data_IF_432047530219
#
_entry.id   IF_432047530219
#
_cell.length_a   1.000
_cell.length_b   1.000
_cell.length_c   1.000
_cell.angle_alpha   90.00
_cell.angle_beta   90.00
_cell.angle_gamma   90.00
#
_symmetry.space_group_name_H-M   'P 1'
#
loop_
_entity.id
_entity.type
_entity.pdbx_description
1 polymer ?
#
# COMPACT_ATOMS: atom_id res chain seq x y z
N UNK A 1 -42.07 -29.89 37.18
CA UNK A 1 -41.26 -29.37 37.81
C UNK A 1 -40.04 -29.30 37.37
N UNK A 2 -39.01 -30.57 38.22
CA UNK A 2 -37.66 -30.80 38.00
C UNK A 2 -37.56 -30.87 36.37
N UNK A 3 -37.77 -31.43 35.55
CA UNK A 3 -37.58 -31.58 34.11
C UNK A 3 -37.53 -30.64 33.66
N UNK A 4 -38.65 -29.42 34.04
CA UNK A 4 -39.00 -27.91 32.78
C UNK A 4 -37.78 -27.03 33.23
N UNK A 5 -36.54 -26.79 34.58
CA UNK A 5 -36.25 -26.02 35.06
C UNK A 5 -34.88 -26.67 34.33
N UNK A 6 -34.46 -28.24 33.96
CA UNK A 6 -33.45 -28.36 33.08
C UNK A 6 -33.32 -28.11 31.80
N UNK A 7 -34.68 -28.33 31.16
CA UNK A 7 -34.75 -27.39 29.38
C UNK A 7 -34.91 -26.02 29.43
N UNK A 8 -34.80 -25.29 30.68
CA UNK A 8 -34.56 -23.74 30.56
C UNK A 8 -33.18 -23.51 30.70
N UNK A 9 -32.33 -24.06 31.50
CA UNK A 9 -30.75 -24.06 31.48
C UNK A 9 -30.08 -24.81 30.57
N UNK A 10 -30.56 -25.66 29.71
CA UNK A 10 -29.45 -26.13 28.19
C UNK A 10 -30.01 -24.96 27.18
N UNK A 11 -31.26 -24.50 27.46
CA UNK A 11 -31.32 -23.48 26.16
C UNK A 11 -30.82 -22.19 26.33
N UNK A 12 -30.68 -21.66 27.87
CA UNK A 12 -29.79 -20.67 27.99
C UNK A 12 -28.51 -20.59 27.93
N UNK A 13 -27.99 -21.81 28.15
CA UNK A 13 -26.63 -22.15 27.73
C UNK A 13 -26.04 -22.48 26.22
N UNK A 14 -27.35 -22.61 24.94
CA UNK A 14 -27.05 -22.73 23.85
C UNK A 14 -26.96 -21.39 23.26
N UNK A 15 -27.58 -20.49 23.84
CA UNK A 15 -27.53 -19.14 23.52
C UNK A 15 -26.91 -18.04 23.46
N UNK A 16 -25.80 -18.66 24.67
CA UNK A 16 -24.55 -17.99 25.46
C UNK A 16 -23.76 -18.15 23.93
N UNK A 17 -23.60 -19.46 23.09
CA UNK A 17 -22.57 -19.90 22.48
C UNK A 17 -23.01 -19.07 20.86
N UNK A 18 -24.13 -18.68 20.67
CA UNK A 18 -24.53 -17.75 19.61
C UNK A 18 -23.06 -16.71 19.91
N UNK A 19 -22.37 -16.41 19.25
CA UNK A 19 -21.41 -15.50 18.40
C UNK A 19 -21.46 -14.54 18.90
N UNK A 20 -20.21 -13.83 19.92
CA UNK A 20 -19.15 -13.52 19.72
C UNK A 20 -18.60 -13.55 18.11
N UNK A 21 -19.03 -13.66 16.91
CA UNK A 21 -18.03 -13.86 16.21
C UNK A 21 -17.21 -12.33 15.86
N UNK A 22 -15.75 -12.37 16.20
CA UNK A 22 -14.96 -10.93 15.98
C UNK A 22 -14.87 -11.34 14.81
N UNK A 23 -16.30 -10.49 13.77
CA UNK A 23 -15.86 -10.12 12.35
C UNK A 23 -15.07 -9.19 12.31
N UNK A 24 -13.65 -10.26 11.53
CA UNK A 24 -12.55 -8.82 11.52
C UNK A 24 -12.67 -7.95 10.30
N UNK A 25 -12.61 -7.22 10.16
CA UNK A 25 -12.12 -5.93 8.77
C UNK A 25 -10.66 -6.49 8.57
N UNK A 26 -10.45 -6.66 7.21
CA UNK A 26 -9.05 -6.62 6.69
C UNK A 26 -9.21 -6.06 5.43
N UNK A 27 -7.93 -5.13 5.35
CA UNK A 27 -7.80 -4.27 3.92
C UNK A 27 -6.46 -3.48 4.46
N UNK A 28 -6.09 -2.29 2.84
CA UNK A 28 -5.16 -1.99 3.25
C UNK A 28 -5.55 -0.66 2.10
N UNK A 29 -4.83 0.09 2.03
CA UNK A 29 -4.99 1.02 0.94
C UNK A 29 -4.22 0.49 -0.09
N UNK A 30 -4.64 0.12 -1.37
CA UNK A 30 -4.21 0.12 -2.73
C UNK A 30 -3.61 1.18 -3.69
N UNK A 31 -4.64 2.34 -3.72
CA UNK A 31 -3.93 3.64 -4.40
C UNK A 31 -4.27 4.55 -3.08
N UNK A 32 -3.42 5.43 -3.05
CA UNK A 32 -2.03 4.91 -2.61
C UNK A 32 -1.42 3.77 -2.66
N UNK A 33 -0.47 3.23 -2.65
CA UNK A 33 -0.33 2.15 -2.15
C UNK A 33 0.53 2.02 -0.49
N UNK A 34 -0.54 0.78 0.64
CA UNK A 34 0.25 0.94 1.83
C UNK A 34 1.52 0.78 1.65
N UNK A 35 2.61 1.68 2.89
CA UNK A 35 3.65 1.35 3.12
C UNK A 35 4.16 -0.34 3.44
N UNK A 36 3.43 -0.96 4.07
CA UNK A 36 3.22 -2.18 4.27
C UNK A 36 3.35 -3.48 3.21
N UNK A 37 2.70 -2.89 2.22
CA UNK A 37 2.01 -3.68 1.20
C UNK A 37 3.28 -3.83 -0.04
N UNK A 38 3.90 -2.62 0.01
CA UNK A 38 5.13 -2.62 -0.30
C UNK A 38 6.30 -3.80 -0.24
N UNK A 39 6.12 -4.30 0.63
CA UNK A 39 7.21 -4.91 1.56
C UNK A 39 6.27 -6.69 1.40
N UNK A 40 5.76 -6.96 1.26
CA UNK A 40 4.40 -8.24 0.59
C UNK A 40 5.06 -7.72 -0.70
N UNK A 41 4.96 -7.35 -1.64
CA UNK A 41 4.89 -7.07 -3.14
C UNK A 41 6.96 -7.54 -3.33
N UNK A 42 7.29 -6.74 -2.74
CA UNK A 42 8.50 -7.19 -2.79
C UNK A 42 9.35 -8.04 -1.87
N UNK A 43 8.88 -8.87 -1.39
CA UNK A 43 9.04 -10.48 -1.35
C UNK A 43 10.20 -10.57 -0.27
N UNK A 44 11.57 -12.15 -0.33
CA UNK A 44 12.52 -12.24 -0.06
C UNK A 44 12.71 -12.16 1.24
N UNK A 45 11.12 -12.19 2.64
CA UNK A 45 11.36 -12.36 3.64
C UNK A 45 10.88 -13.26 4.19
N UNK A 46 11.02 -14.93 3.75
CA UNK A 46 10.67 -15.90 4.17
C UNK A 46 11.99 -16.54 4.20
N UNK A 47 12.88 -16.52 3.53
CA UNK A 47 14.56 -17.02 3.75
C UNK A 47 15.35 -15.85 2.55
N UNK A 48 16.63 -15.72 3.22
CA UNK A 48 17.30 -16.52 4.36
C UNK A 48 16.71 -15.48 5.67
N UNK A 49 16.83 -16.02 6.99
CA UNK A 49 16.55 -15.32 7.87
C UNK A 49 17.23 -13.83 8.50
N UNK A 50 18.59 -13.92 7.57
CA UNK A 50 19.26 -12.32 7.60
C UNK A 50 18.79 -10.85 6.99
N UNK A 51 17.14 -11.41 5.78
CA UNK A 51 16.76 -10.56 5.23
C UNK A 51 17.31 -10.04 4.14
N UNK A 52 18.42 -10.82 3.66
CA UNK A 52 19.53 -10.15 2.13
C UNK A 52 18.66 -10.50 1.14
N UNK A 53 17.40 -11.61 1.19
CA UNK A 53 16.92 -11.67 -0.10
C UNK A 53 15.81 -10.55 -0.37
N UNK A 54 15.68 -9.66 0.29
CA UNK A 54 14.49 -8.70 0.50
C UNK A 54 15.17 -7.08 -0.16
N UNK A 55 14.65 -7.32 -1.53
CA UNK A 55 14.98 -6.12 -2.20
C UNK A 55 15.32 -4.76 -1.84
N UNK A 56 14.14 -4.59 -1.37
CA UNK A 56 13.58 -3.09 -0.61
C UNK A 56 14.39 -2.85 0.54
N UNK A 57 15.15 -1.71 0.45
CA UNK A 57 16.22 -1.58 1.47
C UNK A 57 14.99 -0.83 3.04
N UNK A 58 13.88 -0.15 2.81
CA UNK A 58 12.92 -0.19 3.92
C UNK A 58 12.34 -1.48 4.47
N UNK A 59 12.01 -1.94 3.77
CA UNK A 59 11.47 -3.35 3.92
C UNK A 59 12.44 -4.21 4.98
N UNK A 60 13.72 -4.17 4.06
CA UNK A 60 14.70 -5.18 4.50
C UNK A 60 15.03 -4.60 6.40
N UNK A 61 14.96 -3.47 6.33
CA UNK A 61 15.53 -2.90 8.07
C UNK A 61 14.44 -2.97 8.87
N UNK A 62 12.84 -2.68 7.79
CA UNK A 62 11.91 -3.13 8.82
C UNK A 62 11.55 -4.40 9.47
N UNK A 63 12.13 -5.31 8.69
CA UNK A 63 12.20 -6.68 8.86
C UNK A 63 13.20 -7.14 9.72
N UNK A 64 13.95 -6.86 9.71
CA UNK A 64 15.49 -6.85 10.27
C UNK A 64 14.81 -6.23 11.57
N UNK A 65 14.13 -5.36 11.87
CA UNK A 65 13.49 -4.62 13.12
C UNK A 65 12.57 -5.56 14.41
N UNK A 66 11.68 -6.37 13.25
CA UNK A 66 10.69 -6.74 14.18
C UNK A 66 10.08 -8.26 13.62
N UNK A 67 11.06 -8.61 12.17
CA UNK A 67 10.29 -9.74 11.41
C UNK A 67 9.11 -9.70 10.52
N UNK A 68 8.41 -10.89 10.25
CA UNK A 68 8.01 -11.05 9.62
C UNK A 68 5.92 -10.70 9.68
N UNK A 69 6.00 -10.61 10.76
CA UNK A 69 4.47 -10.00 11.15
C UNK A 69 3.97 -9.07 10.85
N UNK A 70 4.63 -7.89 9.92
CA UNK A 70 4.24 -6.51 9.45
C UNK A 70 3.41 -6.87 8.12
N UNK A 71 4.37 -8.06 7.50
CA UNK A 71 4.10 -8.38 5.77
C UNK A 71 2.80 -9.48 6.08
N UNK A 72 3.17 -10.31 7.03
CA UNK A 72 1.69 -11.30 7.41
C UNK A 72 1.15 -11.30 7.27
N UNK A 73 0.48 -10.18 8.57
CA UNK A 73 -0.59 -9.26 8.84
C UNK A 73 -1.02 -7.85 7.80
N UNK A 74 -0.45 -8.11 6.48
CA UNK A 74 -0.20 -6.83 6.11
C UNK A 74 -1.73 -5.95 5.45
N UNK A 75 -3.08 -6.50 5.83
CA UNK A 75 -4.16 -6.27 6.01
C UNK A 75 -4.83 -6.25 7.47
N UNK A 76 -4.06 -6.85 8.16
CA UNK A 76 -4.54 -6.36 10.11
C UNK A 76 -3.84 -5.46 10.45
N UNK A 77 -3.44 -4.01 10.15
CA UNK A 77 -2.85 -2.71 10.80
C UNK A 77 -4.21 -2.07 11.22
N UNK A 78 -4.39 -2.68 13.03
CA UNK A 78 -5.77 -2.36 13.51
C UNK A 78 -5.29 -2.39 14.55
N UNK A 79 -6.30 -1.23 16.02
CA UNK A 79 -6.82 -1.44 16.71
C UNK A 79 -7.79 -1.25 17.44
N UNK A 80 -8.67 -1.79 18.24
CA UNK A 80 -9.26 -1.81 19.16
C UNK A 80 -9.84 -0.78 20.01
N UNK A 81 -10.23 0.26 19.61
CA UNK A 81 -10.26 1.88 20.43
C UNK A 81 -12.43 1.76 20.98
N UNK A 82 -12.71 1.31 21.66
CA UNK A 82 -14.43 1.77 22.26
C UNK A 82 -14.77 3.28 22.70
N UNK A 83 -14.06 4.01 22.42
CA UNK A 83 -13.98 5.41 22.91
C UNK A 83 -13.26 5.94 21.11
N UNK A 84 -14.09 5.16 20.42
CA UNK A 84 -13.14 5.70 18.89
C UNK A 84 -13.66 6.85 18.50
N UNK A 85 -14.62 7.98 18.59
CA UNK A 85 -15.17 8.85 18.20
C UNK A 85 -13.87 10.24 18.67
N UNK A 86 -13.27 9.68 19.84
CA UNK A 86 -12.59 10.59 21.12
C UNK A 86 -11.31 10.44 20.40
N UNK A 87 -9.96 11.49 20.01
CA UNK A 87 -9.28 11.10 18.93
C UNK A 87 -8.33 11.71 19.98
N UNK A 88 -8.18 11.24 21.32
CA UNK A 88 -7.44 11.52 22.29
C UNK A 88 -7.35 10.05 22.60
N UNK A 89 -8.21 9.28 22.81
CA UNK A 89 -8.37 8.04 23.02
C UNK A 89 -7.51 6.98 21.97
N UNK A 90 -8.26 7.36 20.63
CA UNK A 90 -7.56 7.33 19.87
C UNK A 90 -5.59 7.09 19.70
N UNK A 91 -5.14 8.63 19.84
CA UNK A 91 -3.88 8.63 19.83
C UNK A 91 -3.06 8.17 21.45
N UNK A 92 -3.72 7.29 22.08
CA UNK A 92 -3.29 7.18 23.55
C UNK A 92 -2.93 5.36 23.17
N UNK A 93 -3.95 4.75 21.73
CA UNK A 93 -3.85 3.35 21.53
C UNK A 93 -3.44 3.59 20.63
N UNK A 94 -2.52 4.51 20.09
CA UNK A 94 -1.64 4.90 18.78
C UNK A 94 -0.78 5.57 19.52
N UNK A 95 -0.17 5.71 20.09
CA UNK A 95 1.26 6.98 20.51
C UNK A 95 2.03 7.16 19.48
N UNK A 96 3.20 8.36 19.39
CA UNK A 96 3.45 8.42 18.59
C UNK A 96 4.98 7.70 18.49
N UNK A 97 5.17 7.51 17.14
CA UNK A 97 6.16 6.13 16.42
C UNK A 97 5.39 5.02 16.29
N UNK A 98 4.21 5.08 16.32
CA UNK A 98 3.53 3.67 16.19
C UNK A 98 2.36 3.90 15.07
N UNK A 99 2.26 5.40 14.48
CA UNK A 99 1.58 5.50 13.84
C UNK A 99 1.34 4.26 12.48
N UNK A 100 2.42 4.18 11.66
CA UNK A 100 2.47 3.35 10.51
C UNK A 100 2.25 1.78 10.95
N UNK A 101 2.41 1.45 12.33
CA UNK A 101 2.22 0.05 12.52
C UNK A 101 0.71 0.09 13.45
N UNK A 102 -0.17 1.16 13.41
CA UNK A 102 -1.71 0.89 13.73
C UNK A 102 -1.09 0.78 15.20
N UNK A 103 -0.36 0.79 16.08
CA UNK A 103 -0.29 0.93 17.28
C UNK A 103 0.61 -0.63 17.83
N UNK A 104 0.81 -1.61 17.12
CA UNK A 104 1.27 -2.85 17.06
C UNK A 104 2.73 -3.15 17.36
N UNK A 105 3.23 -2.78 18.77
CA UNK A 105 4.95 -2.83 19.08
C UNK A 105 5.46 -4.36 17.78
N UNK A 106 4.53 -5.11 17.16
CA UNK A 106 5.18 -6.20 16.75
C UNK A 106 5.21 -5.83 15.18
N UNK A 107 4.66 -5.05 14.65
CA UNK A 107 4.34 -4.04 13.82
C UNK A 107 5.44 -3.27 13.11
N UNK A 108 5.82 -2.42 14.58
CA UNK A 108 6.62 -1.22 14.53
C UNK A 108 7.92 -0.90 13.90
N UNK A 109 8.66 -2.61 13.14
CA UNK A 109 9.60 -2.29 11.85
C UNK A 109 9.00 -0.82 10.56
N UNK A 110 7.67 -1.08 10.63
CA UNK A 110 6.77 -0.11 9.37
C UNK A 110 7.12 1.50 9.80
N UNK A 111 7.59 1.35 11.15
CA UNK A 111 7.42 2.95 11.57
C UNK A 111 8.90 3.78 11.06
N UNK A 112 10.03 2.98 11.07
CA UNK A 112 11.12 3.83 11.08
C UNK A 112 11.30 4.68 10.11
N UNK A 113 12.29 5.46 10.15
CA UNK A 113 13.05 6.89 9.22
C UNK A 113 13.80 6.14 7.74
N UNK A 114 13.29 6.29 6.90
CA UNK A 114 14.10 5.47 5.77
C UNK A 114 14.26 6.49 4.40
N UNK A 115 15.53 6.63 3.54
CA UNK A 115 15.35 7.10 2.65
C UNK A 115 14.77 6.04 1.54
N UNK A 116 14.32 4.83 2.04
CA UNK A 116 13.91 3.91 0.85
C UNK A 116 13.00 3.15 1.04
N UNK A 117 11.73 4.62 1.46
CA UNK A 117 10.56 3.93 1.59
C UNK A 117 9.99 4.32 0.05
N UNK A 118 9.11 3.49 -0.75
CA UNK A 118 9.11 3.49 -2.00
C UNK A 118 7.74 4.64 -1.73
N UNK A 119 7.38 5.53 -3.04
CA UNK A 119 6.68 5.93 -2.85
C UNK A 119 5.67 5.92 -4.39
N UNK A 120 4.18 6.14 -3.74
CA UNK A 120 3.39 6.03 -4.53
C UNK A 120 3.59 7.90 -5.72
N UNK A 121 3.46 7.78 -6.57
CA UNK A 121 2.71 8.83 -7.24
C UNK A 121 1.21 9.73 -7.45
N UNK A 122 1.21 10.60 -6.61
CA UNK A 122 -0.14 11.26 -6.69
C UNK A 122 -0.52 12.38 -7.64
N UNK A 123 -1.07 12.63 -8.40
CA UNK A 123 -1.63 13.91 -9.40
C UNK A 123 -2.72 14.15 -9.33
N UNK A 124 -3.62 15.19 -8.13
CA UNK A 124 -4.68 15.61 -8.08
C UNK A 124 -5.17 16.36 -9.56
N UNK A 125 -6.89 16.02 -9.84
CA UNK A 125 -6.89 16.18 -10.15
C UNK A 125 -7.40 17.92 -11.09
N UNK A 126 -8.02 18.65 -11.71
CA UNK A 126 -7.86 19.74 -11.88
C UNK A 126 -8.51 20.44 -11.05
N UNK A 127 -9.87 20.02 -10.20
CA UNK A 127 -10.05 20.29 -9.25
C UNK A 127 -9.57 20.41 -7.78
N UNK A 128 -8.27 19.71 -8.13
CA UNK A 128 -7.34 19.21 -6.48
C UNK A 128 -8.23 18.26 -5.92
N UNK A 129 -8.14 17.12 -6.25
CA UNK A 129 -8.96 15.77 -5.96
C UNK A 129 -8.24 14.60 -6.80
N UNK A 130 -8.31 13.94 -5.20
CA UNK A 130 -7.59 12.69 -5.57
C UNK A 130 -8.27 11.27 -4.83
N UNK A 131 -8.47 10.16 -6.27
CA UNK A 131 -9.74 9.30 -5.97
C UNK A 131 -8.92 8.22 -5.27
N UNK A 132 -8.40 7.84 -3.83
CA UNK A 132 -8.26 6.39 -3.30
C UNK A 132 -9.13 5.20 -3.23
N UNK A 133 -8.51 4.27 -3.36
CA UNK A 133 -8.59 2.98 -3.42
C UNK A 133 -8.21 1.97 -2.35
N UNK A 134 -9.33 1.72 -1.37
CA UNK A 134 -9.12 0.70 0.03
C UNK A 134 -9.00 -0.55 -0.32
N UNK A 135 -8.25 -1.34 -0.15
CA UNK A 135 -8.72 -3.41 -0.72
C UNK A 135 -9.12 -3.73 0.49
N UNK A 136 -10.99 -3.82 0.50
CA UNK A 136 -11.74 -4.66 1.54
C UNK A 136 -11.78 -5.93 1.38
N UNK A 137 -10.87 -6.81 1.90
CA UNK A 137 -11.04 -8.11 1.93
C UNK A 137 -12.01 -8.76 2.83
N UNK A 138 -12.30 -8.15 3.82
CA UNK A 138 -13.28 -8.14 4.43
C UNK A 138 -13.98 -6.96 4.71
N UNK A 139 -15.36 -6.31 3.94
CA UNK A 139 -15.82 -5.03 3.81
C UNK A 139 -16.41 -5.08 5.26
N UNK A 140 -16.78 -3.84 5.92
CA UNK A 140 -17.52 -3.45 7.09
C UNK A 140 -18.22 -1.93 6.70
N UNK A 141 -19.63 -1.89 6.93
CA UNK A 141 -20.19 -0.70 7.29
C UNK A 141 -21.28 -1.18 8.35
N UNK A 142 -21.62 -0.47 9.40
CA UNK A 142 -21.12 1.22 9.29
C UNK A 142 -19.78 1.38 9.03
N UNK A 143 -19.39 2.04 8.72
CA UNK A 143 -17.76 2.95 9.42
C UNK A 143 -17.91 4.21 8.84
N UNK A 144 -16.54 4.85 9.32
CA UNK A 144 -16.45 6.59 8.59
C UNK A 144 -14.41 6.09 8.27
N UNK A 145 -14.22 7.28 7.52
CA UNK A 145 -12.73 7.37 6.81
C UNK A 145 -12.13 8.62 7.75
N UNK A 146 -10.91 9.07 7.76
CA UNK A 146 -10.00 10.20 8.20
C UNK A 146 -9.30 10.09 7.37
N UNK A 147 -8.79 11.18 6.54
CA UNK A 147 -7.43 10.93 5.79
C UNK A 147 -7.11 12.58 6.43
N UNK A 148 -5.47 11.62 6.60
CA UNK A 148 -4.83 12.70 7.24
C UNK A 148 -3.07 13.16 6.40
N UNK A 149 -2.84 14.44 5.95
CA UNK A 149 -1.09 14.52 5.38
C UNK A 149 0.00 15.52 6.09
N UNK A 150 0.89 14.09 6.34
CA UNK A 150 1.88 14.55 6.52
C UNK A 150 2.37 16.03 6.48
N UNK A 151 2.26 17.18 7.65
CA UNK A 151 2.60 18.62 7.50
C UNK A 151 4.32 18.34 6.68
N UNK A 152 4.47 19.89 5.95
CA UNK A 152 5.32 20.49 5.22
C UNK A 152 6.80 20.29 5.93
N UNK A 153 6.75 19.72 7.03
CA UNK A 153 8.19 19.64 8.24
C UNK A 153 8.43 18.38 8.57
N UNK A 154 7.49 17.55 8.25
CA UNK A 154 7.82 16.63 8.33
C UNK A 154 8.21 15.01 7.14
N UNK A 155 9.95 14.42 7.58
CA UNK A 155 10.33 14.66 6.39
C UNK A 155 10.68 12.64 6.76
N UNK A 156 10.14 11.70 6.17
CA UNK A 156 9.47 10.19 6.24
C UNK A 156 11.49 9.25 6.25
N UNK A 157 12.31 10.33 5.61
CA UNK A 157 13.64 9.58 5.22
C UNK A 157 14.27 9.88 6.60
N UNK A 158 14.25 10.36 7.27
CA UNK A 158 15.17 10.68 8.75
C UNK A 158 14.30 11.27 9.98
N UNK A 159 12.62 11.48 9.81
CA UNK A 159 12.04 11.29 11.02
C UNK A 159 10.82 10.58 11.34
N UNK A 160 10.25 9.94 12.32
CA UNK A 160 9.57 9.25 12.87
C UNK A 160 8.33 9.67 12.78
N UNK A 161 7.09 9.13 12.07
CA UNK A 161 6.04 9.66 12.29
C UNK A 161 5.35 9.95 13.86
N UNK A 162 4.55 11.61 13.89
CA UNK A 162 4.03 11.66 14.88
C UNK A 162 2.13 12.60 14.66
N UNK A 163 1.56 12.27 15.73
CA UNK A 163 0.30 12.99 15.64
C UNK A 163 -0.07 14.43 15.78
N UNK A 164 1.34 14.78 15.62
CA UNK A 164 1.88 16.43 15.63
C UNK A 164 2.16 16.81 13.76
N UNK A 165 2.63 15.66 13.40
CA UNK A 165 3.36 16.05 11.94
C UNK A 165 1.94 15.76 11.35
N UNK A 166 1.07 15.37 12.00
CA UNK A 166 -0.44 15.08 10.88
C UNK A 166 -1.40 16.24 10.81
N UNK A 167 -2.11 16.63 9.46
CA UNK A 167 -3.34 17.74 9.35
C UNK A 167 -4.07 16.28 8.49
N UNK A 168 -5.67 16.91 9.17
CA UNK A 168 -6.76 15.93 8.83
C UNK A 168 -7.09 16.88 7.33
N UNK A 169 -6.83 16.09 6.14
CA UNK A 169 -7.50 16.85 5.09
C UNK A 169 -8.91 16.54 4.73
N UNK A 170 -9.56 15.08 5.12
CA UNK A 170 -10.63 14.81 4.69
C UNK A 170 -11.33 14.21 5.43
N UNK A 171 -12.73 13.96 5.92
CA UNK A 171 -13.65 13.18 6.49
C UNK A 171 -14.67 12.71 5.84
N UNK A 172 -14.79 11.45 5.92
CA UNK A 172 -16.12 10.60 4.63
C UNK A 172 -16.74 9.48 6.24
N UNK A 173 -18.17 9.80 5.60
CA UNK A 173 -18.95 9.23 6.04
C UNK A 173 -18.90 7.51 5.71
N UNK A 174 -20.34 6.77 6.36
CA UNK A 174 -19.84 5.43 5.47
C UNK A 174 -20.17 5.40 3.50
N UNK A 175 -19.37 4.45 3.50
CA UNK A 175 -18.93 4.57 2.07
C UNK A 175 -19.46 3.07 1.19
N UNK A 176 -20.43 2.82 0.46
CA UNK A 176 -20.51 1.65 -0.27
C UNK A 176 -19.51 1.05 -0.90
N UNK A 177 -19.26 -0.18 -0.57
CA UNK A 177 -18.25 -1.60 -1.27
C UNK A 177 -18.49 -1.40 -2.52
N UNK A 178 -17.70 -1.62 -3.54
CA UNK A 178 -17.85 -1.44 -4.37
C UNK A 178 -17.19 -2.91 -5.11
N UNK A 179 -16.95 -3.43 -6.62
CA UNK A 179 -16.09 -4.62 -7.22
C UNK A 179 -14.87 -3.89 -8.11
N UNK A 180 -13.70 -4.28 -7.92
CA UNK A 180 -12.87 -4.00 -9.03
C UNK A 180 -11.90 -4.88 -9.16
N UNK A 181 -11.95 -5.23 -10.23
CA UNK A 181 -11.10 -6.88 -11.02
C UNK A 181 -11.59 -8.12 -10.30
N UNK A 182 -13.06 -8.16 -9.42
CA UNK A 182 -13.61 -9.18 -8.73
C UNK A 182 -13.04 -9.53 -7.08
N UNK A 183 -12.70 -8.12 -7.05
CA UNK A 183 -12.35 -7.66 -5.35
C UNK A 183 -13.47 -6.74 -4.85
N UNK A 184 -13.54 -7.32 -3.29
CA UNK A 184 -13.95 -5.80 -2.98
C UNK A 184 -13.15 -4.62 -2.63
N UNK A 185 -13.95 -3.15 -2.94
CA UNK A 185 -12.86 -2.26 -2.89
C UNK A 185 -13.42 -1.20 -1.79
N UNK A 186 -13.34 0.12 -1.35
CA UNK A 186 -14.17 1.64 -1.30
C UNK A 186 -13.12 2.06 -2.65
N UNK A 187 -13.68 3.02 -3.44
CA UNK A 187 -13.60 4.05 -4.00
C UNK A 187 -13.97 5.38 -3.13
N UNK A 188 -13.06 6.33 -2.88
CA UNK A 188 -13.09 7.60 -1.87
C UNK A 188 -12.30 8.64 -2.83
N UNK A 189 -13.17 9.82 -3.49
CA UNK A 189 -12.65 10.69 -3.71
C UNK A 189 -12.55 11.79 -2.91
N UNK A 190 -11.23 12.35 -2.11
CA UNK A 190 -10.44 13.07 -0.87
C UNK A 190 -10.10 14.47 -1.73
N UNK A 191 -10.04 15.94 -1.22
CA UNK A 191 -9.46 16.79 -1.59
C UNK A 191 -7.99 16.56 -1.02
N UNK A 192 -7.19 17.38 -1.67
CA UNK A 192 -5.27 17.51 -1.62
C UNK A 192 -5.33 19.29 -1.29
N UNK A 193 -4.49 19.61 -0.96
CA UNK A 193 -3.67 21.43 -0.34
C UNK A 193 -3.30 21.31 -1.71
N UNK A 194 -4.03 22.23 -2.68
CA UNK A 194 -4.06 23.15 -4.16
C UNK A 194 -1.90 23.40 -4.12
N UNK A 195 -1.30 23.68 -3.05
CA UNK A 195 -0.14 24.35 -3.22
C UNK A 195 1.14 23.11 -2.53
N UNK A 196 0.36 21.81 -2.02
CA UNK A 196 1.36 20.65 -1.84
C UNK A 196 1.95 20.22 -3.18
N UNK A 197 3.11 19.86 -3.11
CA UNK A 197 4.00 19.49 -3.84
C UNK A 197 5.29 18.58 -3.33
N UNK A 198 5.69 17.82 -3.75
CA UNK A 198 6.71 16.95 -3.39
C UNK A 198 5.94 15.94 -2.41
N UNK A 199 7.14 15.33 -1.42
CA UNK A 199 6.83 14.01 -1.33
C UNK A 199 6.34 13.82 0.56
N UNK A 200 5.38 13.20 0.64
CA UNK A 200 4.17 13.45 2.36
C UNK A 200 4.11 11.62 2.11
N UNK A 201 3.59 11.52 3.10
CA UNK A 201 2.63 10.12 4.34
C UNK A 201 1.33 10.67 3.98
N UNK A 202 0.45 9.71 3.12
CA UNK A 202 -0.83 9.95 3.59
C UNK A 202 -1.11 9.08 4.48
N UNK A 203 -1.55 9.46 5.97
CA UNK A 203 -2.39 8.57 6.91
C UNK A 203 -3.91 8.10 7.11
N UNK A 204 -4.52 6.96 6.65
CA UNK A 204 -5.48 6.63 6.12
C UNK A 204 -5.83 6.23 7.66
N UNK A 205 -7.00 5.99 8.13
CA UNK A 205 -8.37 5.43 9.04
C UNK A 205 -9.56 5.38 8.74
N UNK A 206 -9.83 4.13 8.73
CA UNK A 206 -10.88 3.21 8.52
C UNK A 206 -11.40 2.89 9.82
N UNK A 207 -12.36 3.59 10.13
CA UNK A 207 -13.14 3.18 11.45
C UNK A 207 -14.25 2.39 11.68
N UNK A 208 -14.90 1.38 11.99
CA UNK A 208 -15.53 0.59 12.26
C UNK A 208 -16.51 1.34 13.02
N UNK A 209 -17.93 1.45 13.00
CA UNK A 209 -19.31 2.18 14.14
C UNK A 209 -19.53 0.66 14.77
N UNK A 210 -18.84 0.20 15.50
CA UNK A 210 -19.53 -0.97 16.09
C UNK A 210 -19.03 -1.40 17.38
N UNK A 211 -19.95 -2.15 18.66
CA UNK A 211 -19.01 -1.79 19.68
C UNK A 211 -17.27 -2.64 20.16
N UNK A 212 -17.14 -3.00 19.05
CA UNK A 212 -15.24 -3.58 19.11
C UNK A 212 -14.86 -2.37 18.55
N UNK A 213 -15.36 -1.23 17.68
CA UNK A 213 -14.91 -0.16 17.92
C UNK A 213 -12.86 -0.46 17.31
N UNK A 214 -13.03 -1.37 15.95
CA UNK A 214 -11.75 -1.94 15.47
C UNK A 214 -11.43 -0.59 14.24
N UNK A 215 -10.52 0.19 14.41
CA UNK A 215 -9.95 0.95 13.03
C UNK A 215 -9.03 0.63 12.61
N UNK A 216 -8.76 0.68 11.63
CA UNK A 216 -7.16 0.09 10.27
C UNK A 216 -6.58 1.28 10.19
N UNK A 217 -5.03 1.32 10.41
CA UNK A 217 -4.43 2.40 10.41
C UNK A 217 -3.59 2.31 9.13
N UNK A 218 -3.58 2.87 7.75
CA UNK A 218 -2.02 2.71 7.12
C UNK A 218 -1.29 4.49 6.45
N UNK A 219 0.20 4.13 6.68
CA UNK A 219 1.12 4.78 5.94
C UNK A 219 1.01 4.74 4.52
N UNK A 220 0.68 5.73 3.91
CA UNK A 220 0.83 5.48 2.18
C UNK A 220 2.15 6.54 1.71
N UNK A 221 3.55 6.40 1.69
CA UNK A 221 3.90 7.39 0.90
C UNK A 221 3.66 7.67 -0.07
N UNK A 222 4.04 9.08 -0.57
CA UNK A 222 3.53 9.90 -1.48
C UNK A 222 4.51 10.74 -2.26
N UNK A 223 4.40 11.03 -3.77
CA UNK A 223 4.99 11.86 -4.10
C UNK A 223 4.47 12.73 -4.91
N UNK A 224 3.93 14.28 -4.29
CA UNK A 224 2.62 15.11 -4.80
C UNK A 224 3.26 15.95 -6.02
N UNK A 225 2.71 15.72 -7.17
CA UNK A 225 2.98 16.17 -8.55
C UNK A 225 2.14 17.15 -9.19
N UNK A 226 2.37 17.52 -10.12
CA UNK A 226 1.38 18.96 -10.53
C UNK A 226 1.41 18.13 -12.32
N UNK A 227 0.53 18.63 -13.04
CA UNK A 227 0.39 17.94 -14.60
C UNK A 227 1.65 18.76 -15.15
N UNK A 228 1.82 19.70 -14.83
CA UNK A 228 3.23 21.08 -15.42
C UNK A 228 4.29 21.38 -15.05
N UNK A 229 4.68 19.90 -14.30
CA UNK A 229 6.30 19.65 -13.92
C UNK A 229 6.49 18.66 -14.96
N UNK A 230 7.48 19.14 -15.81
CA UNK A 230 8.85 18.13 -16.52
C UNK A 230 9.04 16.65 -15.65
N UNK A 231 8.40 15.69 -15.14
CA UNK A 231 8.94 14.93 -14.29
C UNK A 231 10.42 14.37 -15.18
N UNK A 232 10.92 15.09 -14.47
CA UNK A 232 12.11 13.88 -14.11
C UNK A 232 11.92 12.62 -13.58
N UNK A 233 12.50 11.55 -14.65
CA UNK A 233 12.40 10.30 -14.76
C UNK A 233 12.02 9.73 -13.16
N UNK A 234 10.88 9.72 -13.42
CA UNK A 234 10.57 8.77 -11.39
C UNK A 234 10.01 7.47 -11.29
N UNK A 235 10.74 6.67 -10.82
CA UNK A 235 10.79 5.35 -10.31
C UNK A 235 9.29 5.03 -9.69
N UNK A 236 8.67 4.06 -10.85
CA UNK A 236 7.21 3.70 -10.15
C UNK A 236 7.19 2.28 -9.30
N UNK A 237 8.35 1.13 -10.78
CA UNK A 237 8.56 0.04 -9.74
C UNK A 237 9.13 -0.89 -10.47
N UNK A 238 9.76 -2.14 -9.53
CA UNK A 238 10.74 -3.23 -10.18
C UNK A 238 10.63 -3.62 -11.78
N UNK A 239 11.10 -3.47 -13.01
CA UNK A 239 10.83 -3.81 -14.07
C UNK A 239 10.50 -5.53 -14.02
N UNK A 240 10.99 -6.23 -13.17
CA UNK A 240 11.05 -7.60 -13.36
C UNK A 240 10.40 -8.09 -11.92
N UNK A 241 9.25 -8.46 -11.66
CA UNK A 241 8.93 -8.82 -10.14
C UNK A 241 10.32 -10.02 -10.10
N UNK A 242 10.37 -10.15 -8.55
CA UNK A 242 11.24 -11.24 -8.30
C UNK A 242 10.25 -12.78 -8.04
N UNK A 243 10.73 -13.84 -8.51
CA UNK A 243 10.67 -15.43 -9.28
C UNK A 243 9.63 -15.54 -10.07
N UNK A 244 9.54 -13.90 -10.90
CA UNK A 244 9.21 -14.39 -12.08
C UNK A 244 9.37 -15.46 -13.34
N UNK A 245 9.19 -16.55 -13.56
CA UNK A 245 9.68 -17.16 -14.44
C UNK A 245 8.83 -17.50 -15.72
N UNK A 246 8.86 -17.56 -17.01
CA UNK A 246 8.61 -17.58 -18.39
C UNK A 246 8.92 -18.93 -18.71
N UNK A 247 7.93 -19.63 -19.53
CA UNK A 247 8.58 -21.04 -19.91
C UNK A 247 8.44 -21.01 -21.97
N UNK A 248 8.51 -21.18 -22.71
CA UNK A 248 8.63 -21.50 -24.03
C UNK A 248 7.05 -21.16 -24.19
N UNK A 249 6.36 -20.47 -24.99
CA UNK A 249 5.22 -20.34 -25.55
C UNK A 249 4.45 -19.49 -24.27
N UNK A 250 4.78 -18.96 -23.74
CA UNK A 250 4.33 -18.24 -22.33
C UNK A 250 4.54 -16.75 -22.94
N UNK A 251 3.40 -15.75 -22.58
CA UNK A 251 3.34 -14.06 -23.02
C UNK A 251 3.46 -13.54 -21.69
N UNK A 252 4.58 -12.82 -21.68
CA UNK A 252 4.93 -11.70 -21.11
C UNK A 252 4.92 -10.71 -21.34
N UNK A 253 3.86 -9.49 -20.46
CA UNK A 253 3.77 -8.46 -20.81
C UNK A 253 3.92 -6.94 -19.79
N UNK A 254 4.01 -6.04 -20.07
CA UNK A 254 4.68 -4.50 -19.83
C UNK A 254 2.99 -3.61 -19.81
N UNK A 255 2.57 -3.01 -18.76
CA UNK A 255 0.91 -2.38 -18.60
C UNK A 255 1.58 -1.12 -17.71
N UNK A 256 1.14 -0.23 -18.70
CA UNK A 256 0.93 1.22 -18.02
C UNK A 256 -0.73 1.72 -17.45
N UNK A 257 -0.38 1.90 -16.13
CA UNK A 257 -1.95 2.59 -16.08
C UNK A 257 -1.95 4.37 -15.62
N UNK A 258 -3.04 5.30 -16.40
CA UNK A 258 -3.18 6.68 -15.47
C UNK A 258 -3.68 6.28 -14.12
N UNK A 259 -3.84 7.29 -13.66
CA UNK A 259 -3.97 7.39 -12.18
C UNK A 259 -5.68 7.37 -12.18
N UNK A 260 -6.08 7.48 -13.49
CA UNK A 260 -7.44 7.43 -13.41
C UNK A 260 -8.08 5.85 -13.76
N UNK A 261 -6.80 4.70 -13.66
CA UNK A 261 -6.87 3.43 -14.24
C UNK A 261 -7.23 2.85 -15.63
N UNK A 262 -7.23 4.00 -16.64
CA UNK A 262 -6.94 3.70 -17.86
C UNK A 262 -5.39 3.53 -18.62
N UNK A 263 -5.42 2.12 -19.49
CA UNK A 263 -3.90 1.61 -20.08
C UNK A 263 -3.71 2.81 -20.93
N UNK A 264 -2.56 3.25 -20.82
CA UNK A 264 -1.44 3.79 -21.61
C UNK A 264 -0.63 3.14 -22.81
N UNK A 265 -0.09 2.10 -21.64
CA UNK A 265 0.61 1.49 -22.73
C UNK A 265 0.68 -0.05 -22.10
N UNK A 266 0.39 -0.76 -23.21
CA UNK A 266 0.41 -2.32 -23.23
C UNK A 266 1.34 -3.04 -24.45
N UNK A 267 2.27 -3.77 -24.17
CA UNK A 267 3.39 -4.19 -24.27
C UNK A 267 3.43 -5.65 -24.09
N UNK A 268 3.76 -6.61 -25.14
CA UNK A 268 3.50 -7.86 -25.24
C UNK A 268 4.54 -8.54 -25.88
N UNK A 269 5.62 -9.49 -25.83
CA UNK A 269 5.85 -10.36 -26.59
C UNK A 269 5.85 -12.17 -26.24
N UNK A 270 6.48 -12.75 -26.73
CA UNK A 270 5.69 -14.45 -26.56
C UNK A 270 7.37 -14.82 -26.17
N UNK A 271 7.44 -15.76 -25.27
CA UNK A 271 8.86 -16.75 -24.90
C UNK A 271 8.90 -17.56 -26.20
N UNK A 272 9.98 -17.73 -26.61
CA UNK A 272 10.59 -18.69 -27.57
C UNK A 272 11.87 -19.09 -27.12
N UNK A 273 12.36 -20.35 -27.79
CA UNK A 273 13.40 -20.92 -27.59
C UNK A 273 14.67 -20.53 -27.62
N UNK A 274 14.50 -19.21 -28.46
CA UNK A 274 15.49 -18.40 -28.78
C UNK A 274 15.81 -17.10 -27.55
N UNK A 275 15.16 -17.14 -27.02
CA UNK A 275 14.61 -15.51 -25.59
C UNK A 275 14.29 -16.44 -24.75
N UNK A 276 14.57 -17.78 -24.23
CA UNK A 276 13.95 -18.52 -23.17
C UNK A 276 14.59 -17.43 -21.52
N UNK A 277 15.69 -17.41 -21.58
CA UNK A 277 16.95 -16.49 -20.53
C UNK A 277 15.83 -15.19 -19.85
N UNK A 278 15.35 -15.23 -18.79
CA UNK A 278 14.99 -14.21 -18.11
C UNK A 278 15.80 -12.75 -18.59
N UNK A 279 16.67 -12.87 -19.07
CA UNK A 279 17.81 -11.76 -19.34
C UNK A 279 17.62 -11.46 -20.65
N UNK A 280 16.99 -12.05 -21.80
CA UNK A 280 16.82 -11.88 -22.97
C UNK A 280 15.32 -11.79 -23.61
N UNK A 281 14.41 -12.37 -22.72
CA UNK A 281 12.98 -11.56 -22.63
C UNK A 281 12.84 -10.62 -22.22
N UNK A 282 13.24 -10.32 -21.39
CA UNK A 282 12.84 -8.96 -20.47
C UNK A 282 13.66 -7.83 -21.35
N UNK A 283 14.86 -8.52 -21.78
CA UNK A 283 15.55 -6.84 -22.91
C UNK A 283 14.52 -6.64 -24.27
N UNK A 284 14.06 -7.72 -24.80
CA UNK A 284 13.42 -7.84 -25.40
C UNK A 284 11.76 -6.88 -25.53
N UNK A 285 11.30 -7.20 -24.51
CA UNK A 285 10.47 -6.45 -24.20
C UNK A 285 10.63 -5.11 -23.35
N UNK A 286 11.44 -4.53 -23.24
CA UNK A 286 12.12 -3.43 -22.88
C UNK A 286 12.75 -2.26 -24.05
N UNK A 287 12.73 -3.36 -24.88
CA UNK A 287 12.94 -2.38 -25.98
C UNK A 287 11.65 -2.00 -27.05
N UNK A 288 10.45 -3.04 -26.71
CA UNK A 288 9.00 -2.48 -26.82
C UNK A 288 8.75 -1.44 -26.03
N UNK A 289 8.45 -1.46 -24.64
CA UNK A 289 8.33 -0.10 -24.13
C UNK A 289 9.43 0.94 -23.79
N UNK A 290 10.34 1.51 -24.65
CA UNK A 290 11.15 1.98 -25.31
C UNK A 290 10.43 2.78 -26.24
N UNK A 291 9.52 2.09 -27.39
CA UNK A 291 8.53 3.10 -28.20
C UNK A 291 7.62 4.22 -27.62
N UNK A 292 7.73 3.75 -25.83
CA UNK A 292 6.87 4.41 -25.32
C UNK A 292 7.49 5.67 -24.40
N UNK A 293 8.79 5.81 -24.71
CA UNK A 293 10.07 6.40 -23.95
C UNK A 293 9.56 7.82 -23.97
N UNK A 294 8.33 8.72 -24.48
CA UNK A 294 7.78 9.91 -24.19
C UNK A 294 6.52 9.76 -22.62
N UNK A 295 6.40 8.33 -21.95
CA UNK A 295 5.63 8.04 -21.08
C UNK A 295 6.33 7.12 -20.36
N UNK A 296 7.01 6.05 -20.33
CA UNK A 296 7.44 5.09 -19.36
C UNK A 296 9.16 4.97 -19.95
N UNK A 297 10.16 4.88 -19.38
CA UNK A 297 11.35 4.13 -19.52
C UNK A 297 11.58 3.41 -18.64
N UNK A 298 11.99 2.17 -19.04
CA UNK A 298 12.45 0.85 -18.13
C UNK A 298 14.44 1.38 -17.90
N UNK A 299 15.06 1.31 -17.04
CA UNK A 299 16.41 1.12 -16.60
C UNK A 299 17.02 1.86 -15.31
N UNK A 300 18.14 1.47 -15.33
CA UNK A 300 18.79 2.40 -14.37
C UNK A 300 18.78 3.81 -14.30
N UNK A 301 19.58 4.59 -13.50
CA UNK A 301 19.27 6.19 -13.55
C UNK A 301 20.67 6.25 -13.44
N UNK A 302 21.21 6.56 -14.56
CA UNK A 302 22.79 6.99 -14.83
C UNK A 302 23.54 7.57 -14.33
N UNK A 303 24.84 8.31 -13.56
CA UNK A 303 25.54 9.17 -13.02
C UNK A 303 25.09 10.44 -14.24
N UNK A 304 24.83 10.47 -14.94
CA UNK A 304 24.21 11.80 -15.70
C UNK A 304 22.96 11.80 -16.23
N UNK A 305 22.04 11.52 -15.29
CA UNK A 305 20.52 11.47 -15.23
C UNK A 305 19.68 10.87 -16.25
N UNK A 306 20.64 10.09 -17.21
CA UNK A 306 20.17 9.15 -18.62
C UNK A 306 19.51 7.80 -18.05
N UNK A 307 18.42 7.65 -18.30
CA UNK A 307 18.05 6.17 -17.90
C UNK A 307 18.75 5.00 -18.85
N UNK A 308 19.11 3.80 -18.63
CA UNK A 308 20.15 3.09 -19.38
C UNK A 308 19.74 2.19 -18.93
N UNK A 309 19.30 1.11 -19.97
CA UNK A 309 19.34 -0.34 -19.79
C UNK A 309 20.33 -0.97 -18.59
N UNK A 310 20.11 -1.86 -17.93
CA UNK A 310 21.02 -2.73 -17.13
C UNK A 310 21.22 -4.37 -17.41
N UNK A 311 21.99 -4.90 -17.48
CA UNK A 311 21.69 -6.57 -17.47
C UNK A 311 21.54 -7.06 -16.36
N UNK A 312 21.83 -6.06 -14.87
CA UNK A 312 21.24 -6.79 -14.01
C UNK A 312 20.00 -6.42 -13.72
N UNK A 313 19.05 -7.15 -13.99
CA UNK A 313 17.94 -7.20 -13.90
C UNK A 313 17.09 -6.67 -12.24
N UNK A 314 18.11 -6.83 -11.31
CA UNK A 314 17.38 -6.89 -10.07
C UNK A 314 17.52 -5.21 -10.09
N UNK A 315 18.15 -4.54 -10.77
CA UNK A 315 18.36 -2.82 -10.41
C UNK A 315 17.62 -2.27 -11.45
N UNK A 316 16.72 -2.95 -12.39
CA UNK A 316 15.97 -2.52 -14.04
C UNK A 316 14.72 -2.00 -12.39
N UNK A 317 14.28 -0.39 -12.60
CA UNK A 317 12.75 -0.09 -12.56
C UNK A 317 12.20 0.38 -13.91
N UNK A 318 10.93 0.39 -13.71
CA UNK A 318 10.27 1.10 -14.36
C UNK A 318 10.05 2.61 -14.23
N UNK A 319 10.07 4.05 -14.79
CA UNK A 319 9.48 5.27 -14.35
C UNK A 319 8.83 5.72 -15.41
N UNK A 320 8.30 6.96 -15.11
CA UNK A 320 7.46 7.38 -15.80
C UNK A 320 8.50 8.84 -16.36
N UNK A 321 7.97 9.08 -17.62
CA UNK A 321 9.13 10.14 -18.34
C UNK A 321 8.44 11.68 -18.80
N UNK A 322 8.09 12.42 -17.98
CA UNK A 322 7.29 13.69 -18.63
C UNK A 322 7.47 14.47 -17.97
#
# INVERSE_FOLDING_TARGET
MKYSIQIIISISLAMALLSCQLVQAHGFMENPKARQQFCVEAGGYWWPEDGSAIPNLACRAAFLAKGTKAFVQNNEFSVNVIDYHNIEAVKLAIPDGQLCAGGDLDKSGIDIASPYWQRSLITPDSDGNVTVTFDAHTPHNPSFWEFYLSNTDFDADTQVLSWQHLTLIAEVGDVGVTSLDGRNVYQITIPFPRDRLGDATLYTRWQREDAAGEGFYNCSDISIIDDTQDLEWTELDQYIVNGLTANEGDEVWFRLFSSQGDELVFEKITVEQSNLAIEMWARQLSQQVLQHSSQVRVGIKSLGDEIVYSDDLALIKSGLTS
#
